data_IF_803172501350
#
_entry.id   IF_803172501350
#
_cell.length_a   1.000
_cell.length_b   1.000
_cell.length_c   1.000
_cell.angle_alpha   90.00
_cell.angle_beta   90.00
_cell.angle_gamma   90.00
#
_symmetry.space_group_name_H-M   'P 1'
#
loop_
_entity.id
_entity.type
_entity.pdbx_description
1 polymer ?
#
# COMPACT_ATOMS: atom_id res chain seq x y z
N UNK A 1 1.60 0.82 -19.13
CA UNK A 1 1.69 0.65 -17.68
C UNK A 1 1.17 -0.56 -17.46
N UNK A 2 1.26 -1.96 -17.17
CA UNK A 2 0.52 -3.03 -16.96
C UNK A 2 0.09 -2.49 -15.27
N UNK A 3 -0.88 -2.39 -15.24
CA UNK A 3 -1.60 -2.29 -13.42
C UNK A 3 -1.78 -3.72 -13.28
N UNK A 4 -2.14 -4.59 -13.98
CA UNK A 4 -2.57 -5.99 -13.83
C UNK A 4 -1.88 -7.05 -12.87
N UNK A 5 -0.72 -6.85 -13.49
CA UNK A 5 0.90 -6.77 -12.75
C UNK A 5 0.77 -7.40 -11.42
N UNK A 6 0.42 -6.29 -10.94
CA UNK A 6 0.43 -5.11 -9.60
C UNK A 6 0.00 -6.16 -8.29
N UNK A 7 0.65 -6.49 -7.78
CA UNK A 7 -0.26 -6.63 -5.96
C UNK A 7 0.70 -6.22 -5.03
N UNK A 8 -0.18 -5.87 -3.67
CA UNK A 8 0.07 -5.54 -2.34
C UNK A 8 -0.07 -6.49 -1.38
N UNK A 9 0.75 -6.49 -0.71
CA UNK A 9 0.66 -7.26 0.46
C UNK A 9 0.93 -6.77 2.15
N UNK A 10 0.57 -7.08 3.59
CA UNK A 10 0.78 -6.67 4.71
C UNK A 10 1.64 -7.84 5.59
N UNK A 11 2.85 -7.08 5.29
CA UNK A 11 4.34 -7.69 6.35
C UNK A 11 4.09 -7.57 7.67
N UNK A 12 3.60 -8.90 8.16
CA UNK A 12 3.66 -8.97 9.86
C UNK A 12 4.91 -9.14 10.34
N UNK A 13 5.89 -9.98 9.90
CA UNK A 13 6.82 -10.40 10.94
C UNK A 13 8.19 -11.01 9.19
N UNK A 14 9.13 -10.46 9.39
CA UNK A 14 9.63 -9.71 10.63
C UNK A 14 9.77 -8.56 10.62
N UNK A 15 9.21 -7.66 9.87
CA UNK A 15 8.84 -6.01 10.44
C UNK A 15 7.71 -5.45 9.34
N UNK A 16 7.13 -4.70 9.76
CA UNK A 16 5.69 -4.06 9.77
C UNK A 16 5.93 -3.68 8.84
N UNK A 17 5.67 -4.10 7.33
CA UNK A 17 5.60 -2.77 6.02
C UNK A 17 4.19 -3.54 4.56
N UNK A 18 4.45 -2.57 3.95
CA UNK A 18 3.27 -2.80 2.65
C UNK A 18 4.33 -2.98 1.86
N UNK A 19 4.12 -4.33 0.91
CA UNK A 19 5.03 -4.42 -0.02
C UNK A 19 4.09 -4.45 -1.18
N UNK A 20 4.26 -3.65 -2.21
CA UNK A 20 4.28 -3.40 -3.73
C UNK A 20 4.88 -4.41 -4.63
N UNK A 21 4.35 -5.17 -5.19
CA UNK A 21 5.45 -6.18 -5.92
C UNK A 21 4.39 -6.38 -7.64
N UNK A 22 5.32 -7.01 -8.41
CA UNK A 22 5.44 -7.30 -9.27
C UNK A 22 5.38 -9.02 -9.95
N UNK A 23 3.79 -9.24 -10.13
CA UNK A 23 3.84 -10.84 -10.92
C UNK A 23 2.92 -11.40 -11.74
N UNK A 24 3.25 -12.37 -12.05
CA UNK A 24 1.94 -12.92 -12.94
C UNK A 24 0.85 -13.77 -12.49
N UNK A 25 0.57 -13.75 -11.22
CA UNK A 25 -0.22 -14.15 -10.20
C UNK A 25 0.09 -14.39 -8.96
N UNK A 26 -0.85 -15.02 -8.09
CA UNK A 26 -0.68 -14.48 -6.80
C UNK A 26 0.47 -15.22 -6.02
N UNK A 27 0.76 -16.92 -6.61
CA UNK A 27 1.69 -17.36 -6.26
C UNK A 27 3.32 -16.77 -6.21
N UNK A 28 3.26 -16.16 -7.57
CA UNK A 28 4.36 -15.76 -7.49
C UNK A 28 4.79 -14.59 -7.09
N UNK A 29 3.44 -13.82 -6.42
CA UNK A 29 3.75 -12.53 -5.58
C UNK A 29 3.97 -13.02 -4.33
N UNK A 30 4.05 -13.96 -3.69
CA UNK A 30 4.01 -14.44 -2.72
C UNK A 30 5.36 -14.96 -2.68
N UNK A 31 6.01 -16.13 -3.30
CA UNK A 31 7.41 -16.39 -3.53
C UNK A 31 7.84 -14.86 -3.31
N UNK A 32 8.08 -13.79 -4.22
CA UNK A 32 8.56 -12.77 -4.18
C UNK A 32 8.39 -11.82 -3.23
N UNK A 33 7.68 -11.23 -2.21
CA UNK A 33 6.94 -11.44 -1.12
C UNK A 33 8.17 -11.68 -0.21
N UNK A 34 7.88 -13.01 0.49
CA UNK A 34 8.68 -13.57 0.96
C UNK A 34 10.19 -13.92 0.84
N UNK A 35 10.76 -14.05 -0.58
CA UNK A 35 11.90 -13.66 -0.66
C UNK A 35 12.71 -12.42 -0.50
N UNK A 36 11.78 -11.52 -0.87
CA UNK A 36 12.32 -10.01 -0.52
C UNK A 36 12.59 -10.04 1.32
N UNK A 37 11.43 -9.83 1.80
CA UNK A 37 11.64 -9.56 2.86
C UNK A 37 12.18 -10.51 4.00
N UNK A 38 12.26 -12.05 3.50
CA UNK A 38 13.63 -12.75 4.27
C UNK A 38 14.84 -12.10 4.28
N UNK A 39 15.34 -12.12 2.34
CA UNK A 39 16.10 -11.02 2.86
C UNK A 39 16.97 -9.77 2.97
N UNK A 40 15.87 -9.28 2.99
CA UNK A 40 15.95 -7.67 3.82
C UNK A 40 16.02 -7.91 5.36
N UNK A 41 15.80 -8.73 5.91
CA UNK A 41 15.89 -8.74 7.44
C UNK A 41 16.12 -10.18 8.06
N UNK A 42 16.96 -10.71 6.95
CA UNK A 42 18.11 -11.86 7.43
C UNK A 42 17.43 -12.96 7.94
N UNK A 43 16.07 -13.12 7.33
CA UNK A 43 15.63 -14.62 7.80
C UNK A 43 15.54 -15.76 6.39
N UNK A 44 14.86 -17.05 6.75
CA UNK A 44 13.81 -17.65 5.86
C UNK A 44 13.19 -17.48 4.99
N UNK A 45 12.32 -17.40 3.74
CA UNK A 45 11.42 -17.03 3.04
C UNK A 45 10.09 -17.50 3.74
N UNK A 46 10.55 -18.78 4.44
CA UNK A 46 9.08 -19.89 5.21
C UNK A 46 9.01 -19.30 6.77
N UNK A 47 9.72 -18.37 6.93
CA UNK A 47 9.52 -17.64 8.06
C UNK A 47 8.89 -16.47 8.12
N UNK A 48 8.83 -15.92 6.54
CA UNK A 48 7.97 -14.50 6.54
C UNK A 48 6.23 -14.49 6.39
N UNK A 49 6.00 -13.72 7.58
CA UNK A 49 4.23 -13.75 7.62
C UNK A 49 3.97 -12.37 7.01
N UNK A 50 2.93 -12.80 5.79
CA UNK A 50 1.83 -11.70 5.33
C UNK A 50 0.44 -11.98 5.21
N UNK A 51 -0.16 -11.22 5.16
CA UNK A 51 -1.49 -11.18 5.20
C UNK A 51 -2.47 -10.18 3.78
N UNK A 52 -2.94 -10.63 3.38
CA UNK A 52 -4.30 -9.32 2.35
C UNK A 52 -2.93 -9.26 1.26
N UNK A 53 -2.88 -10.12 0.45
CA UNK A 53 -1.95 -10.02 -1.26
C UNK A 53 -3.27 -10.05 -2.08
N UNK A 54 -3.43 -8.88 -2.56
CA UNK A 54 -4.53 -8.42 -3.14
C UNK A 54 -3.62 -7.86 -4.41
N UNK A 55 -4.44 -8.44 -5.86
CA UNK A 55 -4.00 -7.73 -6.78
C UNK A 55 -4.39 -6.21 -7.28
N UNK A 56 -4.03 -5.90 -8.12
CA UNK A 56 -4.58 -4.60 -8.55
C UNK A 56 -6.09 -4.60 -9.10
N UNK A 57 -6.46 -5.47 -9.49
CA UNK A 57 -8.39 -5.40 -9.48
C UNK A 57 -8.82 -5.59 -8.26
N UNK A 58 -8.43 -6.29 -7.63
CA UNK A 58 -9.21 -6.39 -6.02
C UNK A 58 -8.94 -5.06 -5.46
N UNK A 59 -8.18 -4.50 -5.83
CA UNK A 59 -8.16 -3.26 -4.57
C UNK A 59 -8.92 -2.02 -5.19
N UNK A 60 -8.93 -2.43 -6.43
CA UNK A 60 -9.56 -1.18 -6.77
C UNK A 60 -11.31 -1.52 -7.37
N UNK A 61 -11.25 -2.75 -7.02
CA UNK A 61 -13.09 -3.04 -7.72
C UNK A 61 -13.62 -3.69 -6.56
N UNK A 62 -12.99 -4.54 -5.53
CA UNK A 62 -13.70 -4.94 -5.03
C UNK A 62 -13.45 -4.46 -3.08
N UNK A 63 -12.89 -4.01 -2.99
CA UNK A 63 -11.55 -3.93 -1.48
C UNK A 63 -11.84 -2.01 -1.12
N UNK A 64 -11.37 -1.45 -2.45
CA UNK A 64 -11.15 0.31 -2.44
C UNK A 64 -12.45 1.01 -2.19
N UNK A 65 -12.73 1.87 -1.29
CA UNK A 65 -13.82 2.85 -0.80
C UNK A 65 -13.47 3.93 -1.38
N UNK A 66 -11.98 4.76 -1.45
CA UNK A 66 -12.53 6.02 -1.94
C UNK A 66 -12.55 6.45 -3.15
N UNK A 67 -13.11 7.93 -3.19
CA UNK A 67 -12.88 8.21 -4.70
C UNK A 67 -11.83 8.14 -5.71
N UNK A 68 -10.86 8.99 -5.21
CA UNK A 68 -9.48 8.77 -5.93
C UNK A 68 -9.05 7.18 -6.14
N UNK A 69 -9.33 7.28 -7.45
CA UNK A 69 -8.78 5.40 -7.67
C UNK A 69 -7.44 5.33 -7.37
N UNK A 70 -6.60 6.31 -7.86
CA UNK A 70 -5.04 5.75 -7.71
C UNK A 70 -4.61 5.38 -6.21
N UNK A 71 -5.50 6.36 -5.10
CA UNK A 71 -5.62 6.51 -3.48
C UNK A 71 -5.95 5.11 -2.96
N UNK A 72 -6.39 4.50 -3.65
CA UNK A 72 -7.18 3.46 -3.63
C UNK A 72 -6.11 1.89 -3.33
N UNK A 73 -4.68 2.39 -3.61
CA UNK A 73 -3.44 1.15 -3.10
C UNK A 73 -3.07 1.35 -2.05
N UNK A 74 -3.19 2.46 -1.48
CA UNK A 74 -2.82 2.78 -0.48
C UNK A 74 -3.50 2.89 0.67
N UNK A 75 -4.87 2.82 0.66
CA UNK A 75 -5.96 2.29 1.41
C UNK A 75 -5.48 1.26 2.31
N UNK A 76 -5.46 1.27 3.81
CA UNK A 76 -5.13 0.50 4.75
C UNK A 76 -5.95 0.05 5.97
N UNK A 77 -6.87 1.06 6.30
CA UNK A 77 -7.94 0.67 7.05
C UNK A 77 -9.06 1.29 6.73
N UNK A 78 -10.67 0.41 6.56
CA UNK A 78 -11.63 0.89 6.37
C UNK A 78 -12.93 1.10 7.38
N UNK A 79 -13.56 1.43 7.23
CA UNK A 79 -14.71 1.51 8.27
C UNK A 79 -16.22 1.87 7.59
N UNK A 80 -16.92 2.18 7.87
CA UNK A 80 -18.34 2.24 7.33
C UNK A 80 -18.38 3.95 6.56
N UNK A 81 -17.68 4.93 7.26
CA UNK A 81 -17.65 6.19 6.66
C UNK A 81 -16.45 6.45 5.68
N UNK A 82 -15.49 5.61 5.76
CA UNK A 82 -14.35 5.45 4.65
C UNK A 82 -13.23 5.02 4.55
N UNK A 83 -12.10 5.83 4.50
CA UNK A 83 -10.54 5.69 4.84
C UNK A 83 -10.32 6.09 6.20
N UNK A 84 -9.88 4.90 6.92
CA UNK A 84 -9.36 5.14 8.49
C UNK A 84 -7.96 5.49 8.10
N UNK A 85 -7.45 4.99 7.43
CA UNK A 85 -6.06 5.33 7.58
C UNK A 85 -5.09 4.44 5.96
N UNK A 86 -4.18 4.89 5.72
CA UNK A 86 -3.08 4.68 4.67
C UNK A 86 -1.74 4.37 5.11
N UNK A 87 -1.29 3.70 3.80
CA UNK A 87 -0.24 3.30 3.96
C UNK A 87 0.92 4.09 3.87
N UNK A 88 1.93 4.06 5.40
CA UNK A 88 3.01 4.86 5.76
C UNK A 88 4.20 4.05 5.06
N UNK A 89 4.55 3.05 5.35
CA UNK A 89 6.01 2.83 4.73
C UNK A 89 5.64 1.71 3.56
N UNK A 90 5.77 2.15 2.41
CA UNK A 90 5.81 1.22 1.05
C UNK A 90 6.79 0.45 0.37
N UNK A 91 7.04 -0.40 0.47
CA UNK A 91 8.35 -0.97 -0.47
C UNK A 91 7.43 -1.69 -1.77
N UNK A 92 8.51 -0.97 -2.72
CA UNK A 92 7.88 -1.04 -4.23
C UNK A 92 8.79 -2.06 -5.02
N UNK A 93 8.41 -3.13 -5.11
CA UNK A 93 9.33 -4.18 -5.79
C UNK A 93 8.65 -4.61 -7.16
N UNK A 94 8.07 -3.36 -8.31
CA UNK A 94 7.33 -2.84 -9.55
C UNK A 94 8.00 -2.53 -10.09
N UNK A 95 8.99 -2.78 -10.93
CA UNK A 95 9.86 -1.90 -11.98
C UNK A 95 8.62 -1.38 -12.93
N UNK A 96 7.79 -2.44 -13.83
CA UNK A 96 7.36 -1.59 -14.70
C UNK A 96 5.61 -0.59 -14.30
N UNK A 97 5.92 -0.63 -12.70
CA UNK A 97 4.79 0.39 -12.46
C UNK A 97 5.48 1.50 -11.25
N UNK A 98 6.72 1.39 -10.96
CA UNK A 98 7.13 2.00 -9.78
C UNK A 98 7.34 3.87 -10.05
N UNK A 99 7.49 4.21 -10.90
CA UNK A 99 7.15 5.65 -11.11
C UNK A 99 5.71 5.83 -11.27
N UNK A 100 4.55 5.34 -11.01
CA UNK A 100 3.40 5.39 -10.97
C UNK A 100 3.14 5.39 -9.62
N UNK A 101 4.00 4.51 -9.28
CA UNK A 101 3.57 4.42 -7.21
C UNK A 101 4.32 5.46 -6.21
N UNK A 102 5.42 5.53 -7.27
CA UNK A 102 6.11 6.77 -6.50
C UNK A 102 5.63 8.21 -6.20
N UNK A 103 4.98 8.34 -7.95
CA UNK A 103 4.04 9.84 -7.90
C UNK A 103 3.07 9.61 -6.84
N UNK A 104 1.81 8.65 -7.20
CA UNK A 104 1.28 8.77 -6.47
C UNK A 104 0.93 8.65 -5.39
N UNK A 105 1.98 8.08 -4.44
CA UNK A 105 2.55 8.07 -3.34
C UNK A 105 2.74 9.62 -2.83
N UNK A 106 3.44 10.18 -3.28
CA UNK A 106 3.79 11.30 -3.56
C UNK A 106 2.93 12.66 -3.29
N UNK A 107 1.87 12.30 -4.11
CA UNK A 107 0.64 13.02 -3.62
C UNK A 107 -0.11 12.65 -2.89
N UNK A 108 -0.27 11.36 -2.50
CA UNK A 108 -0.73 10.79 -1.06
C UNK A 108 -0.70 11.81 -0.06
N UNK A 109 0.99 11.46 0.24
CA UNK A 109 1.56 12.35 1.18
C UNK A 109 1.57 13.99 1.18
N UNK A 110 1.43 14.69 -0.05
CA UNK A 110 0.79 15.51 0.03
C UNK A 110 -0.53 16.14 0.79
N UNK A 111 -1.38 15.70 0.20
CA UNK A 111 -2.71 15.24 0.81
C UNK A 111 -3.13 15.50 2.00
N UNK A 112 -2.23 14.48 2.55
CA UNK A 112 -2.42 14.29 3.95
C UNK A 112 -1.89 15.46 4.60
N UNK A 113 -0.37 15.83 4.11
CA UNK A 113 -0.24 17.40 4.68
C UNK A 113 -1.07 18.47 4.84
N UNK A 114 -1.84 18.30 3.72
CA UNK A 114 -3.16 19.47 3.46
C UNK A 114 -4.24 19.26 4.50
N UNK A 115 -4.44 18.03 4.64
CA UNK A 115 -5.64 17.62 5.97
C UNK A 115 -5.03 17.73 7.14
N UNK A 116 -4.35 17.34 7.01
CA UNK A 116 -3.40 17.95 8.31
C UNK A 116 -3.23 19.32 9.42
N UNK A 117 -3.42 20.36 8.37
CA UNK A 117 -3.53 21.13 8.15
C UNK A 117 -4.52 22.19 8.20
N UNK A 118 -5.66 21.87 7.81
CA UNK A 118 -6.93 22.38 7.76
C UNK A 118 -7.50 22.21 9.16
N UNK A 119 -7.33 20.90 9.41
CA UNK A 119 -7.60 20.50 10.48
C UNK A 119 -7.01 21.65 11.90
N UNK A 120 -5.98 21.54 12.20
CA UNK A 120 -5.39 22.16 13.12
C UNK A 120 -5.41 23.86 12.40
N UNK A 121 -5.89 24.10 11.81
CA UNK A 121 -6.50 25.71 11.49
C UNK A 121 -7.98 25.81 11.72
N UNK A 122 -8.68 24.87 11.71
CA UNK A 122 -10.08 24.81 12.23
C UNK A 122 -10.24 24.81 13.65
N UNK A 123 -9.42 24.25 14.17
CA UNK A 123 -9.17 24.19 15.90
C UNK A 123 -8.49 25.63 16.18
N UNK A 124 -8.12 26.61 15.79
CA UNK A 124 -7.66 27.50 16.21
C UNK A 124 -7.92 28.57 15.95
N UNK A 125 -9.07 28.80 14.85
CA UNK A 125 -9.80 29.50 14.79
C UNK A 125 -11.13 29.20 14.95
N UNK A 126 -11.63 27.92 15.74
CA UNK A 126 -12.69 28.01 16.09
C UNK A 126 -12.77 28.10 17.71
N UNK A 127 -11.81 28.88 18.40
CA UNK A 127 -12.15 29.65 20.03
C UNK A 127 -12.00 30.96 20.11
#
# INVERSE_FOLDING_TARGET
MNKTSLFRAYCDWPYGAVVFVEANDQQSASVKVSGLIGALYGCPPDDVSFYNLDSYTELMDEKGVGDDLDFRLFESGLDADGVTSWVENPLFLAPLNQAYLLATWGRLQRHLEDLSFDERHQVRCGM
#
